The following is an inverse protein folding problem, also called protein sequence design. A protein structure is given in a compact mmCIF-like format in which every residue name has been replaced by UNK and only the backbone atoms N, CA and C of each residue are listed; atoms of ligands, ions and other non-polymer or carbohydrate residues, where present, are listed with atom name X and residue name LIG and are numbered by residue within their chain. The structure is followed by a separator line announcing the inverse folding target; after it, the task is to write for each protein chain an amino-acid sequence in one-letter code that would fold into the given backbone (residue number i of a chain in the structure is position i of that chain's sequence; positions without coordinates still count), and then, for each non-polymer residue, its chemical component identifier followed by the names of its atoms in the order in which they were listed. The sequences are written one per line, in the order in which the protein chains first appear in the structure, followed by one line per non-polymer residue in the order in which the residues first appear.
data_IF_561324899171
#
_entry.id   IF_561324899171
#
_cell.length_a   1.000
_cell.length_b   1.000
_cell.length_c   1.000
_cell.angle_alpha   90.00
_cell.angle_beta   90.00
_cell.angle_gamma   90.00
#
_symmetry.space_group_name_H-M   'P 1'
#
loop_
_entity.id
_entity.type
_entity.pdbx_description
1 polymer ?
#
# COMPACT_ATOMS: atom_id res chain seq x y z
N UNK A 1 -70.43 -55.90 -16.55
CA UNK A 1 -70.24 -54.28 -15.91
C UNK A 1 -68.86 -54.51 -15.15
N UNK A 2 -67.77 -54.05 -15.77
CA UNK A 2 -67.11 -53.54 -15.27
C UNK A 2 -65.95 -53.23 -16.28
N UNK A 3 -66.18 -52.19 -16.93
CA UNK A 3 -65.55 -50.31 -17.20
C UNK A 3 -64.26 -51.00 -17.22
N UNK A 4 -63.66 -50.79 -18.42
CA UNK A 4 -62.26 -49.88 -19.21
C UNK A 4 -61.71 -49.20 -17.91
N UNK A 5 -60.52 -49.00 -17.70
CA UNK A 5 -59.69 -48.28 -16.68
C UNK A 5 -58.77 -47.87 -18.03
N UNK A 6 -58.94 -46.37 -18.20
CA UNK A 6 -57.93 -45.51 -18.75
C UNK A 6 -56.67 -45.03 -18.26
N UNK A 7 -55.84 -46.15 -18.74
CA UNK A 7 -54.45 -45.64 -18.32
C UNK A 7 -54.25 -44.32 -18.63
N UNK A 8 -54.01 -43.16 -18.08
CA UNK A 8 -53.99 -41.67 -17.67
C UNK A 8 -52.01 -41.58 -17.77
N UNK A 9 -51.41 -41.71 -18.99
CA UNK A 9 -49.70 -41.51 -19.31
C UNK A 9 -50.24 -39.80 -18.64
N UNK A 10 -49.45 -39.86 -17.23
CA UNK A 10 -48.83 -38.60 -16.18
C UNK A 10 -47.97 -37.96 -17.00
N UNK A 11 -47.64 -37.41 -17.92
CA UNK A 11 -46.70 -36.14 -18.02
C UNK A 11 -45.81 -35.90 -17.01
N UNK A 12 -45.27 -36.69 -16.68
CA UNK A 12 -44.30 -35.83 -15.49
C UNK A 12 -43.76 -34.44 -16.54
N UNK A 13 -43.96 -33.13 -16.05
CA UNK A 13 -43.93 -32.28 -16.07
C UNK A 13 -43.20 -32.09 -15.04
N UNK A 14 -41.31 -32.49 -15.01
CA UNK A 14 -40.35 -32.01 -14.19
C UNK A 14 -40.01 -30.57 -14.61
N UNK A 15 -41.03 -29.92 -13.15
CA UNK A 15 -40.79 -29.05 -12.29
C UNK A 15 -39.33 -28.56 -11.97
N UNK A 16 -38.22 -29.36 -12.06
CA UNK A 16 -37.28 -29.15 -11.71
C UNK A 16 -36.49 -28.01 -11.77
N UNK A 17 -37.07 -27.11 -11.15
CA UNK A 17 -35.95 -25.15 -10.77
C UNK A 17 -34.52 -25.54 -11.33
N UNK A 18 -34.38 -25.09 -12.69
CA UNK A 18 -33.11 -25.39 -13.11
C UNK A 18 -32.31 -24.26 -11.71
N UNK A 19 -31.84 -24.93 -10.66
CA UNK A 19 -31.21 -24.44 -9.57
C UNK A 19 -29.46 -24.19 -10.58
N UNK A 20 -28.70 -23.22 -10.64
CA UNK A 20 -27.49 -23.31 -10.91
C UNK A 20 -26.61 -23.64 -10.34
N UNK A 21 -26.15 -24.96 -10.91
CA UNK A 21 -25.14 -26.01 -9.93
C UNK A 21 -24.33 -25.37 -9.35
N UNK A 22 -23.70 -24.35 -9.54
CA UNK A 22 -22.50 -23.84 -9.41
C UNK A 22 -23.10 -22.17 -8.81
N UNK A 23 -23.15 -21.71 -7.40
CA UNK A 23 -23.37 -20.43 -7.32
C UNK A 23 -21.74 -19.73 -7.47
N UNK A 24 -21.96 -18.43 -8.41
CA UNK A 24 -20.81 -17.58 -8.92
C UNK A 24 -20.00 -17.10 -7.55
N UNK A 25 -19.65 -18.05 -6.71
CA UNK A 25 -18.84 -17.06 -5.73
C UNK A 25 -17.16 -17.46 -6.06
N UNK A 26 -17.18 -16.55 -6.22
CA UNK A 26 -14.96 -16.77 -6.17
C UNK A 26 -14.29 -16.72 -4.68
N UNK A 27 -13.87 -17.90 -4.36
CA UNK A 27 -12.88 -18.02 -2.76
C UNK A 27 -11.83 -17.26 -3.35
N UNK A 28 -11.65 -16.31 -2.93
CA UNK A 28 -10.52 -15.00 -2.18
C UNK A 28 -10.29 -15.35 -1.15
N UNK A 29 -8.44 -15.88 -0.87
CA UNK A 29 -8.27 -16.03 0.44
C UNK A 29 -7.54 -14.37 1.11
N UNK A 30 -7.96 -13.84 1.80
CA UNK A 30 -7.73 -12.43 2.11
C UNK A 30 -6.04 -12.24 2.91
N UNK A 31 -5.73 -11.16 3.30
CA UNK A 31 -4.54 -10.97 4.06
C UNK A 31 -3.98 -11.70 5.38
N UNK A 32 -4.84 -12.01 5.98
CA UNK A 32 -5.15 -12.46 6.97
C UNK A 32 -5.59 -14.42 7.34
N UNK A 33 -5.37 -14.72 5.88
CA UNK A 33 -5.28 -16.09 5.72
C UNK A 33 -7.22 -16.89 5.41
N UNK A 34 -7.83 -15.55 5.83
CA UNK A 34 -8.92 -16.11 5.71
C UNK A 34 -9.58 -15.91 4.41
N UNK A 35 -10.50 -17.07 4.08
CA UNK A 35 -11.17 -17.10 2.98
C UNK A 35 -12.86 -16.03 2.84
N UNK A 36 -12.68 -15.08 1.94
CA UNK A 36 -13.77 -14.88 1.30
C UNK A 36 -14.63 -14.87 0.13
N UNK A 37 -15.73 -15.69 0.36
CA UNK A 37 -16.67 -15.88 -1.03
C UNK A 37 -17.23 -14.48 -1.32
N UNK A 38 -16.76 -14.40 -2.78
CA UNK A 38 -17.29 -13.29 -3.38
C UNK A 38 -18.56 -13.21 -3.88
N UNK A 39 -19.75 -12.82 -4.11
CA UNK A 39 -20.81 -13.34 -4.47
C UNK A 39 -20.97 -12.40 -5.73
N UNK A 40 -21.10 -12.83 -6.95
CA UNK A 40 -21.45 -11.60 -7.90
C UNK A 40 -22.62 -10.75 -7.53
N UNK A 41 -22.83 -9.72 -8.04
CA UNK A 41 -23.14 -8.55 -7.59
C UNK A 41 -24.84 -8.76 -8.21
N UNK A 42 -25.53 -8.67 -6.64
CA UNK A 42 -26.99 -10.05 -6.89
C UNK A 42 -28.02 -9.06 -8.16
N UNK A 43 -27.46 -7.87 -8.52
CA UNK A 43 -28.22 -7.17 -10.01
C UNK A 43 -28.11 -7.73 -11.01
N UNK A 44 -27.20 -8.02 -11.25
CA UNK A 44 -26.51 -8.34 -12.59
C UNK A 44 -26.22 -9.76 -12.77
N UNK A 45 -26.43 -10.61 -11.85
CA UNK A 45 -26.66 -12.06 -12.02
C UNK A 45 -27.94 -11.93 -11.90
N UNK A 46 -29.19 -11.54 -11.56
CA UNK A 46 -30.42 -11.06 -11.89
C UNK A 46 -30.96 -11.35 -13.02
N UNK A 47 -30.30 -10.63 -14.19
CA UNK A 47 -29.69 -9.51 -14.84
C UNK A 47 -29.49 -10.59 -16.26
N UNK A 48 -28.53 -11.44 -15.71
CA UNK A 48 -27.83 -11.91 -16.95
C UNK A 48 -29.36 -13.52 -16.77
N UNK A 49 -29.49 -14.01 -15.79
CA UNK A 49 -30.69 -15.39 -15.61
C UNK A 49 -31.72 -14.72 -16.18
N UNK A 50 -32.11 -13.70 -15.88
CA UNK A 50 -33.93 -13.30 -16.85
C UNK A 50 -33.91 -13.25 -18.36
N UNK A 51 -32.33 -12.43 -19.03
CA UNK A 51 -32.20 -12.64 -20.07
C UNK A 51 -31.61 -13.99 -20.97
N UNK A 52 -31.48 -14.97 -20.60
CA UNK A 52 -31.21 -16.39 -20.76
C UNK A 52 -32.22 -16.75 -20.80
N UNK A 53 -33.26 -17.14 -19.53
CA UNK A 53 -34.43 -17.52 -19.28
C UNK A 53 -35.32 -16.49 -20.68
N UNK A 54 -35.18 -15.70 -21.05
CA UNK A 54 -35.94 -15.47 -22.10
C UNK A 54 -35.45 -15.94 -23.35
N UNK A 55 -33.94 -15.94 -23.38
CA UNK A 55 -33.74 -16.57 -24.92
C UNK A 55 -33.37 -18.28 -25.10
N UNK A 56 -33.50 -19.12 -23.65
CA UNK A 56 -34.24 -20.57 -23.99
C UNK A 56 -35.60 -20.33 -24.49
N UNK A 57 -36.32 -19.48 -24.48
CA UNK A 57 -37.63 -19.99 -24.47
C UNK A 57 -37.91 -19.41 -26.42
N UNK A 58 -37.16 -19.19 -26.89
CA UNK A 58 -36.95 -18.33 -28.51
C UNK A 58 -36.27 -19.44 -29.07
N UNK A 59 -35.76 -20.30 -28.26
CA UNK A 59 -34.37 -20.94 -29.30
C UNK A 59 -34.86 -22.71 -29.44
N UNK A 60 -33.96 -23.24 -30.12
CA UNK A 60 -34.46 -24.40 -29.88
C UNK A 60 -34.03 -25.64 -29.21
N UNK A 61 -34.58 -26.59 -28.82
CA UNK A 61 -33.91 -27.29 -27.52
C UNK A 61 -32.09 -27.58 -28.03
N UNK A 62 -31.95 -27.92 -29.06
CA UNK A 62 -29.88 -28.32 -29.73
C UNK A 62 -29.32 -27.45 -29.00
N UNK A 63 -29.31 -26.24 -28.79
CA UNK A 63 -29.00 -25.14 -28.71
C UNK A 63 -28.61 -24.69 -27.13
N UNK A 64 -29.74 -25.01 -26.43
CA UNK A 64 -29.92 -25.11 -24.72
C UNK A 64 -28.58 -25.10 -23.88
N UNK A 65 -27.86 -26.18 -24.22
CA UNK A 65 -26.23 -26.57 -23.75
C UNK A 65 -25.31 -25.19 -23.88
N UNK A 66 -25.62 -24.66 -25.31
CA UNK A 66 -24.36 -23.71 -25.49
C UNK A 66 -24.77 -22.38 -25.14
N UNK A 67 -26.47 -22.24 -24.47
CA UNK A 67 -27.09 -21.56 -24.10
C UNK A 67 -26.55 -21.30 -22.27
N UNK A 68 -26.94 -22.32 -21.63
CA UNK A 68 -26.64 -22.38 -20.35
C UNK A 68 -24.85 -22.08 -19.97
N UNK A 69 -24.02 -22.72 -21.10
CA UNK A 69 -22.98 -22.89 -20.95
C UNK A 69 -22.09 -21.03 -20.88
N UNK A 70 -23.16 -20.49 -21.78
CA UNK A 70 -22.94 -18.80 -21.46
C UNK A 70 -23.09 -18.34 -20.64
N UNK A 71 -24.31 -18.60 -19.99
CA UNK A 71 -24.68 -18.24 -18.69
C UNK A 71 -23.55 -18.55 -17.60
N UNK A 72 -22.80 -19.79 -17.67
CA UNK A 72 -22.15 -19.94 -16.70
C UNK A 72 -20.78 -19.20 -16.69
N UNK A 73 -20.23 -18.70 -18.06
CA UNK A 73 -19.13 -17.95 -18.39
C UNK A 73 -19.27 -16.70 -17.74
N UNK A 74 -20.75 -16.05 -18.51
CA UNK A 74 -21.21 -14.53 -17.68
C UNK A 74 -21.08 -14.71 -16.30
N UNK A 75 -21.57 -15.52 -15.74
CA UNK A 75 -21.87 -15.35 -14.36
C UNK A 75 -20.18 -15.50 -13.66
N UNK A 76 -19.36 -16.56 -13.88
CA UNK A 76 -18.03 -16.27 -13.94
C UNK A 76 -17.39 -15.14 -13.63
N UNK A 77 -17.19 -15.16 -15.38
CA UNK A 77 -16.50 -13.47 -15.32
C UNK A 77 -17.43 -12.44 -14.69
N UNK A 78 -18.53 -12.27 -14.41
CA UNK A 78 -19.07 -11.41 -13.40
C UNK A 78 -18.76 -11.42 -11.99
N UNK A 79 -18.06 -12.49 -11.12
CA UNK A 79 -17.52 -13.02 -10.18
C UNK A 79 -15.98 -12.21 -10.07
N UNK A 80 -15.57 -12.67 -11.19
CA UNK A 80 -14.10 -12.08 -11.46
C UNK A 80 -13.80 -10.77 -11.62
N UNK A 81 -14.77 -10.14 -12.04
CA UNK A 81 -14.90 -8.20 -11.90
C UNK A 81 -14.88 -7.94 -10.62
N UNK A 82 -16.20 -8.43 -10.03
CA UNK A 82 -16.08 -7.88 -7.82
C UNK A 82 -14.87 -8.53 -7.51
N UNK A 83 -14.26 -9.52 -7.40
CA UNK A 83 -12.88 -10.25 -7.17
C UNK A 83 -11.81 -8.71 -7.46
N UNK A 84 -11.68 -8.51 -8.69
CA UNK A 84 -10.42 -7.55 -9.10
C UNK A 84 -11.12 -6.42 -8.74
N UNK A 85 -12.34 -5.82 -8.60
CA UNK A 85 -12.57 -4.59 -8.18
C UNK A 85 -12.33 -4.77 -6.06
N UNK A 86 -12.48 -5.83 -5.59
CA UNK A 86 -11.88 -5.87 -4.30
C UNK A 86 -10.60 -5.86 -3.96
N UNK A 87 -10.11 -6.56 -5.03
CA UNK A 87 -8.50 -6.26 -4.79
C UNK A 87 -7.49 -5.39 -4.59
N UNK A 88 -8.41 -4.64 -5.93
CA UNK A 88 -7.58 -3.29 -6.33
C UNK A 88 -8.05 -1.83 -5.34
N UNK A 89 -9.71 -1.92 -4.53
CA UNK A 89 -9.43 -1.08 -3.31
C UNK A 89 -8.52 -1.62 -2.29
N UNK A 90 -8.41 -2.48 -1.83
CA UNK A 90 -7.68 -2.75 -0.60
C UNK A 90 -6.30 -2.64 -1.38
N UNK A 91 -5.85 -2.73 -2.16
CA UNK A 91 -4.60 -1.92 -2.89
C UNK A 91 -4.03 -0.33 -3.11
N UNK A 92 -5.36 0.34 -3.24
CA UNK A 92 -5.74 1.51 -3.07
C UNK A 92 -5.37 2.11 -2.00
N UNK A 93 -6.10 1.41 -0.84
CA UNK A 93 -6.00 1.48 0.56
C UNK A 93 -5.32 1.70 1.14
N UNK A 94 -4.13 0.47 0.69
CA UNK A 94 -2.94 0.29 1.67
C UNK A 94 -2.00 1.22 0.82
N UNK A 95 -2.36 2.12 -0.33
CA UNK A 95 -1.36 2.43 -0.82
C UNK A 95 -1.83 4.37 -0.54
N UNK A 96 -2.73 4.83 -0.48
CA UNK A 96 -3.23 5.79 0.68
C UNK A 96 -2.59 5.96 2.21
N UNK A 97 -2.88 4.45 2.55
CA UNK A 97 -2.30 4.47 4.01
C UNK A 97 -0.56 4.56 4.00
N UNK A 98 -0.03 3.84 3.40
CA UNK A 98 1.39 3.83 3.00
C UNK A 98 1.58 5.39 2.91
N UNK A 99 0.85 5.94 2.01
CA UNK A 99 1.96 7.29 1.61
C UNK A 99 1.71 8.33 2.74
N UNK A 100 0.13 7.97 3.99
CA UNK A 100 -0.14 8.52 4.77
C UNK A 100 1.07 8.51 6.09
N UNK A 101 1.46 7.51 5.91
CA UNK A 101 2.39 7.20 7.00
C UNK A 101 3.74 7.46 6.65
N UNK A 102 4.22 7.83 5.44
CA UNK A 102 4.97 7.99 4.95
C UNK A 102 5.25 9.75 5.06
N UNK A 103 4.12 10.69 4.33
CA UNK A 103 4.15 11.67 4.98
C UNK A 103 4.34 12.18 6.23
N UNK A 104 3.63 11.68 7.13
CA UNK A 104 3.50 11.84 8.89
C UNK A 104 5.15 11.81 9.24
N UNK A 105 5.51 11.04 8.89
CA UNK A 105 7.03 9.98 9.12
C UNK A 105 7.94 11.41 8.46
N UNK A 106 7.97 12.04 7.44
CA UNK A 106 8.21 13.36 6.88
C UNK A 106 8.17 14.89 7.45
N UNK A 107 6.66 14.81 7.70
CA UNK A 107 6.36 16.00 7.88
C UNK A 107 6.23 16.15 9.78
N UNK A 108 6.30 15.16 10.45
CA UNK A 108 5.99 15.24 11.73
C UNK A 108 7.32 15.11 12.23
N UNK A 109 8.27 14.67 11.69
CA UNK A 109 9.82 15.21 12.02
C UNK A 109 10.31 16.47 11.92
N UNK A 110 9.93 17.01 10.63
CA UNK A 110 9.98 18.18 10.16
C UNK A 110 9.46 19.43 10.85
N UNK A 111 8.00 18.88 11.68
CA UNK A 111 7.48 19.84 12.87
C UNK A 111 8.25 19.70 14.37
N UNK A 112 8.47 18.39 14.33
CA UNK A 112 9.21 18.20 15.77
C UNK A 112 10.50 18.89 15.79
N UNK A 113 11.39 19.70 15.16
CA UNK A 113 12.18 20.88 15.15
C UNK A 113 11.08 21.92 14.94
N UNK A 114 10.66 22.45 16.30
CA UNK A 114 9.97 23.57 16.07
C UNK A 114 11.16 24.89 15.72
N UNK A 115 10.31 26.09 15.71
CA UNK A 115 11.20 27.18 15.63
C UNK A 115 12.20 27.17 16.50
N UNK A 116 11.82 26.74 18.02
CA UNK A 116 12.44 27.35 19.23
C UNK A 116 13.69 26.00 19.36
N UNK A 117 13.36 25.05 18.91
CA UNK A 117 15.00 24.19 18.81
C UNK A 117 15.80 24.58 17.56
N UNK A 118 15.36 25.32 15.77
CA UNK A 118 16.00 25.31 15.46
C UNK A 118 16.68 26.46 15.37
N UNK A 119 16.49 27.55 16.65
CA UNK A 119 16.74 28.81 16.74
C UNK A 119 18.18 28.19 17.97
N UNK A 120 17.55 26.88 19.19
CA UNK A 120 18.52 26.47 19.95
C UNK A 120 20.19 25.84 19.18
N UNK A 121 19.77 24.91 18.17
CA UNK A 121 20.76 24.48 17.54
C UNK A 121 21.75 25.65 16.42
N UNK A 122 21.03 26.82 16.18
CA UNK A 122 21.85 27.77 15.09
C UNK A 122 22.64 28.66 16.39
N UNK A 123 22.63 28.80 17.95
CA UNK A 123 23.05 29.43 18.69
C UNK A 123 24.12 28.63 19.34
N UNK A 124 23.98 27.54 19.53
CA UNK A 124 25.05 26.57 19.74
C UNK A 124 25.96 26.29 18.53
N UNK A 125 25.69 26.39 17.43
CA UNK A 125 26.68 26.37 16.37
C UNK A 125 27.47 27.59 16.31
N UNK A 126 26.46 28.77 16.53
CA UNK A 126 27.26 30.53 16.32
C UNK A 126 28.19 30.51 18.08
N UNK A 127 27.76 29.64 18.96
CA UNK A 127 28.21 29.81 20.14
C UNK A 127 29.78 28.69 20.04
N UNK A 128 30.21 27.59 19.35
CA UNK A 128 31.43 26.86 19.11
C UNK A 128 31.84 27.53 17.88
N UNK A 129 31.44 28.22 16.76
CA UNK A 129 32.37 29.25 15.96
C UNK A 129 32.63 30.62 16.75
N UNK A 130 32.21 30.51 17.57
CA UNK A 130 32.65 32.08 18.74
C UNK A 130 34.25 31.70 19.70
N UNK A 131 33.64 30.11 19.99
CA UNK A 131 34.94 29.32 20.90
C UNK A 131 36.06 29.36 19.67
N UNK A 132 35.94 28.59 18.56
CA UNK A 132 37.07 28.69 17.80
C UNK A 132 38.19 29.61 17.35
N UNK A 133 36.91 31.14 17.02
CA UNK A 133 37.48 32.46 16.24
C UNK A 133 38.61 32.83 17.65
N UNK A 134 37.84 32.93 18.82
CA UNK A 134 38.43 33.20 20.32
C UNK A 134 39.93 32.64 20.22
N UNK A 135 39.61 31.37 19.97
CA UNK A 135 40.86 30.76 20.13
C UNK A 135 41.63 30.70 19.05
N UNK A 136 41.49 31.09 17.78
CA UNK A 136 42.53 31.10 16.77
C UNK A 136 43.13 32.92 17.25
N UNK A 137 42.45 33.67 18.09
CA UNK A 137 43.21 35.10 17.75
C UNK A 137 43.69 35.06 18.81
N UNK A 138 43.90 33.99 20.04
CA UNK A 138 44.53 33.65 21.11
C UNK A 138 46.05 33.26 20.80
N UNK A 139 45.37 31.93 19.84
CA UNK A 139 46.83 31.65 19.48
C UNK A 139 47.56 32.45 18.57
N UNK A 140 46.82 33.20 17.61
CA UNK A 140 47.52 34.56 16.71
C UNK A 140 48.33 35.59 17.51
N UNK A 141 47.78 35.95 18.92
CA UNK A 141 48.49 36.52 19.64
C UNK A 141 49.46 36.41 20.17
N UNK A 142 49.57 34.76 20.66
CA UNK A 142 50.80 34.48 21.39
C UNK A 142 51.47 34.01 20.21
N UNK A 143 51.75 33.38 18.33
CA UNK A 143 52.74 33.31 17.91
C UNK A 143 53.54 34.76 17.66
N UNK A 144 52.91 35.90 17.72
CA UNK A 144 53.34 37.21 17.65
C UNK A 144 54.14 37.53 18.87
N UNK A 145 54.30 37.26 20.26
CA UNK A 145 54.88 37.33 21.16
C UNK A 145 56.06 36.21 21.04
N UNK A 146 55.91 34.77 20.61
CA UNK A 146 56.94 34.03 20.61
C UNK A 146 57.87 34.48 19.75
N UNK A 147 57.91 35.15 18.50
CA UNK A 147 58.86 35.88 17.73
C UNK A 147 59.75 36.47 18.35
N UNK A 148 59.22 37.96 19.61
CA UNK A 148 59.68 38.56 20.11
C UNK A 148 60.42 37.83 21.04
N UNK A 149 60.10 36.67 22.00
CA UNK A 149 60.90 35.67 22.79
C UNK A 149 62.03 35.28 22.16
N UNK A 150 61.80 34.65 20.71
CA UNK A 150 62.85 34.01 20.00
C UNK A 150 63.97 34.99 19.38
N UNK A 151 63.61 36.40 19.62
CA UNK A 151 64.60 37.13 19.07
C UNK A 151 65.32 37.71 20.09
N UNK A 152 64.71 37.67 21.39
CA UNK A 152 65.32 38.29 22.71
C UNK A 152 66.41 37.25 23.16
N UNK A 153 65.88 36.06 22.74
CA UNK A 153 66.57 34.44 23.01
C UNK A 153 68.64 34.52 22.02
N UNK A 154 68.18 34.83 20.71
CA UNK A 154 69.23 35.15 19.90
C UNK A 154 70.02 36.48 20.30
N UNK A 155 69.37 37.19 20.80
CA UNK A 155 70.21 38.48 21.13
C UNK A 155 71.12 38.48 22.73
N UNK A 156 70.04 37.32 23.38
CA UNK A 156 71.07 36.89 24.57
C UNK A 156 71.99 36.25 24.08
N UNK A 157 73.41 36.99 23.65
CA UNK A 157 74.37 36.20 23.63
C UNK A 157 74.85 35.74 24.80
N UNK A 158 74.86 34.71 25.39
CA UNK A 158 75.43 34.40 26.83
C UNK A 158 76.89 33.94 26.56
N UNK A 159 77.82 35.04 27.32
CA UNK A 159 78.94 34.58 27.25
C UNK A 159 79.15 33.99 28.17
N UNK A 160 78.96 32.50 28.30
CA UNK A 160 79.31 32.26 29.76
C UNK A 160 80.29 30.98 29.14
N UNK A 161 81.53 31.34 29.34
CA UNK A 161 82.51 30.13 29.21
C UNK A 161 82.35 28.90 30.21
N UNK A 162 82.63 27.90 29.29
CA UNK A 162 82.64 26.22 30.49
C UNK A 162 83.49 25.69 29.61
N UNK A 163 84.73 25.67 30.50
CA UNK A 163 85.39 24.95 30.17
C UNK A 163 87.15 25.82 29.58
N UNK A 164 87.99 26.30 30.44
CA UNK A 164 88.87 25.14 31.22
C UNK A 164 89.11 26.42 32.47
#
# INVERSE_FOLDING_TARGET
MEKDRPTTFQSYISTAGIQAKTPPFISITNENGVRVDIQATEDQSKRINTLIAALLKEVPLQLYSTITHLQDLSLTALADRSALQILNNDLVQKQKKSRKSRTKKHFGEARQLTVEEALQKMRERNAKDQEVSTAKERAAALRGKGRFAKLAWKDLAMSFDVFI
#
